data_IF_394672686027
#
_entry.id   IF_394672686027
#
_cell.length_a   1.000
_cell.length_b   1.000
_cell.length_c   1.000
_cell.angle_alpha   90.00
_cell.angle_beta   90.00
_cell.angle_gamma   90.00
#
_symmetry.space_group_name_H-M   'P 1'
#
loop_
_entity.id
_entity.type
_entity.pdbx_description
1 polymer ?
#
# COMPACT_ATOMS: atom_id res chain seq x y z
N UNK A 1 -39.18 -39.17 9.85
CA UNK A 1 -38.80 -38.00 9.20
C UNK A 1 -36.90 -37.29 10.08
N UNK A 2 -36.43 -37.37 9.65
CA UNK A 2 -34.69 -37.00 10.05
C UNK A 2 -34.39 -35.83 8.79
N UNK A 3 -34.82 -34.85 9.48
CA UNK A 3 -34.58 -33.71 8.65
C UNK A 3 -32.67 -33.45 9.09
N UNK A 4 -32.37 -33.72 7.87
CA UNK A 4 -30.97 -33.48 7.49
C UNK A 4 -30.93 -31.98 7.46
N UNK A 5 -29.95 -31.18 8.90
CA UNK A 5 -29.67 -29.79 8.25
C UNK A 5 -28.70 -29.63 7.85
N UNK A 6 -28.82 -29.51 6.64
CA UNK A 6 -27.59 -29.18 6.12
C UNK A 6 -26.94 -27.62 6.41
N UNK A 7 -25.43 -27.48 7.67
CA UNK A 7 -25.25 -26.50 7.92
C UNK A 7 -24.27 -26.49 6.74
N UNK A 8 -24.99 -25.21 5.74
CA UNK A 8 -24.02 -24.51 4.78
C UNK A 8 -22.66 -24.32 5.09
N UNK A 9 -21.47 -24.37 4.88
CA UNK A 9 -20.42 -23.76 5.83
C UNK A 9 -20.43 -22.51 4.91
N UNK A 10 -20.46 -21.07 5.55
CA UNK A 10 -20.30 -20.22 5.12
C UNK A 10 -19.01 -20.04 4.81
N UNK A 11 -18.03 -20.18 3.67
CA UNK A 11 -17.33 -19.87 3.14
C UNK A 11 -16.58 -18.49 3.80
N UNK A 12 -16.38 -17.91 4.99
CA UNK A 12 -15.50 -17.19 5.10
C UNK A 12 -13.97 -16.87 4.49
N UNK A 13 -14.38 -16.52 3.45
CA UNK A 13 -13.37 -16.45 2.25
C UNK A 13 -12.40 -15.31 2.81
N UNK A 14 -11.33 -15.59 3.96
CA UNK A 14 -10.70 -14.65 5.15
C UNK A 14 -9.28 -15.41 4.83
N UNK A 15 -8.62 -15.32 3.37
CA UNK A 15 -7.56 -14.86 2.79
C UNK A 15 -7.06 -14.03 1.92
N UNK A 16 -7.91 -12.35 1.76
CA UNK A 16 -7.00 -11.25 1.26
C UNK A 16 -5.37 -11.18 2.15
N UNK A 17 -5.32 -12.21 3.32
CA UNK A 17 -4.20 -11.47 4.35
C UNK A 17 -2.79 -12.51 3.76
N UNK A 18 -2.98 -13.57 3.02
CA UNK A 18 -1.64 -14.45 2.67
C UNK A 18 -0.82 -13.61 2.00
N UNK A 19 0.55 -13.48 2.35
CA UNK A 19 1.30 -12.31 1.23
C UNK A 19 1.70 -11.07 2.18
N UNK A 20 1.18 -10.78 2.71
CA UNK A 20 1.20 -9.56 3.63
C UNK A 20 2.62 -8.96 4.05
N UNK A 21 3.38 -9.82 5.00
CA UNK A 21 4.35 -10.51 5.37
C UNK A 21 5.45 -10.28 4.28
N UNK A 22 5.57 -10.60 3.18
CA UNK A 22 6.45 -10.09 2.37
C UNK A 22 6.78 -8.41 2.03
N UNK A 23 5.59 -7.54 2.32
CA UNK A 23 5.54 -6.49 2.22
C UNK A 23 6.13 -5.75 3.73
N UNK A 24 6.57 -6.34 5.05
CA UNK A 24 6.87 -6.17 6.15
C UNK A 24 8.37 -5.54 5.93
N UNK A 25 8.50 -4.44 6.94
CA UNK A 25 10.07 -4.22 6.75
C UNK A 25 10.32 -2.65 6.79
N UNK A 26 11.11 -2.63 6.47
CA UNK A 26 11.70 -0.87 6.95
C UNK A 26 11.82 -0.84 5.09
N UNK A 27 11.19 0.23 4.24
CA UNK A 27 11.50 0.46 3.10
C UNK A 27 12.29 2.21 2.98
N UNK A 28 13.43 2.27 2.27
CA UNK A 28 14.02 3.72 1.70
C UNK A 28 12.84 3.89 0.52
N UNK A 29 13.15 5.42 0.70
CA UNK A 29 12.09 6.09 -0.50
C UNK A 29 13.00 6.12 -1.47
N UNK A 30 12.85 6.00 -2.75
CA UNK A 30 13.80 6.16 -4.14
C UNK A 30 13.39 7.34 -4.76
N UNK A 31 11.88 7.58 -4.96
CA UNK A 31 11.09 7.99 -6.05
C UNK A 31 9.58 8.37 -5.48
N UNK A 32 8.87 9.39 -5.80
CA UNK A 32 7.52 10.04 -5.92
C UNK A 32 7.01 10.51 -7.11
N UNK A 33 6.25 10.07 -7.97
CA UNK A 33 5.58 10.78 -9.29
C UNK A 33 4.30 11.26 -8.80
N UNK A 34 3.91 12.58 -8.49
CA UNK A 34 2.66 13.22 -8.39
C UNK A 34 2.51 14.42 -9.36
N UNK A 35 1.47 14.42 -9.76
CA UNK A 35 1.03 15.87 -10.46
C UNK A 35 1.96 16.55 -11.27
N UNK A 36 2.53 15.76 -12.05
CA UNK A 36 3.79 16.09 -13.21
C UNK A 36 5.23 16.22 -12.79
N UNK A 37 5.26 16.20 -11.28
CA UNK A 37 6.70 16.11 -10.63
C UNK A 37 6.71 15.04 -10.51
N UNK A 38 8.23 14.82 -10.22
CA UNK A 38 8.82 13.75 -9.93
C UNK A 38 9.78 14.15 -8.41
N UNK A 39 9.89 13.80 -7.49
CA UNK A 39 10.71 14.22 -5.94
C UNK A 39 11.62 12.64 -6.14
N UNK A 40 12.84 13.25 -5.82
CA UNK A 40 13.87 12.18 -5.57
C UNK A 40 13.93 11.58 -4.14
N UNK A 41 14.79 10.43 -3.94
CA UNK A 41 15.42 9.88 -2.60
C UNK A 41 16.23 10.93 -1.77
N UNK A 42 17.14 11.52 -2.84
CA UNK A 42 18.56 12.45 -3.03
C UNK A 42 17.47 13.45 -2.14
N UNK A 43 16.88 14.19 -2.42
CA UNK A 43 16.27 15.19 -2.21
C UNK A 43 15.57 15.01 -1.24
N UNK A 44 14.97 13.99 -0.32
CA UNK A 44 14.30 13.99 0.19
C UNK A 44 14.87 12.43 1.37
N UNK A 45 16.19 12.50 1.38
CA UNK A 45 17.05 11.23 2.39
C UNK A 45 16.11 10.94 4.04
N UNK A 46 15.24 12.06 4.50
CA UNK A 46 14.49 11.35 5.49
C UNK A 46 13.35 10.63 5.23
N UNK A 47 12.45 10.47 4.09
CA UNK A 47 11.74 9.60 3.90
C UNK A 47 11.58 7.99 3.95
N UNK A 48 10.83 7.83 4.47
CA UNK A 48 11.15 6.28 4.90
C UNK A 48 9.59 5.57 5.03
N UNK A 49 9.15 4.00 4.75
CA UNK A 49 8.06 3.77 5.10
C UNK A 49 8.54 2.11 5.64
N UNK A 50 7.91 1.91 7.01
CA UNK A 50 8.05 1.08 7.74
C UNK A 50 6.49 0.33 7.45
N UNK A 51 6.36 -0.77 7.13
CA UNK A 51 5.35 -1.77 7.65
C UNK A 51 5.41 -2.83 8.47
N UNK A 52 4.65 -2.88 9.54
CA UNK A 52 4.50 -3.99 10.69
C UNK A 52 3.41 -4.40 10.79
N UNK A 53 3.03 -5.79 9.92
CA UNK A 53 1.93 -6.12 9.86
C UNK A 53 0.38 -5.26 9.32
N UNK A 54 -0.30 -4.80 9.99
CA UNK A 54 -1.13 -3.95 9.20
C UNK A 54 -1.13 -2.50 9.28
N UNK A 55 -0.04 -2.35 10.41
CA UNK A 55 0.55 -0.59 10.72
C UNK A 55 1.39 -0.16 9.27
N UNK A 56 0.86 1.01 8.90
CA UNK A 56 2.12 1.51 7.97
C UNK A 56 2.84 2.81 8.61
N UNK A 57 4.15 3.24 8.80
CA UNK A 57 4.19 4.21 9.56
C UNK A 57 5.04 4.99 8.01
N UNK A 58 4.68 6.59 8.12
CA UNK A 58 5.74 7.01 7.15
C UNK A 58 6.23 8.14 8.26
N UNK A 59 7.69 7.77 7.45
CA UNK A 59 8.41 8.91 8.19
C UNK A 59 9.05 10.04 7.20
N UNK A 60 8.82 11.53 7.55
CA UNK A 60 9.47 12.25 6.80
C UNK A 60 10.19 13.66 7.28
N UNK A 61 11.60 12.62 7.73
CA UNK A 61 12.44 13.34 8.58
C UNK A 61 12.57 13.46 9.52
N UNK A 62 12.30 14.98 10.26
CA UNK A 62 12.59 15.27 12.06
C UNK A 62 10.70 15.71 11.95
N UNK A 63 9.79 15.39 10.89
CA UNK A 63 8.85 15.50 10.89
C UNK A 63 7.86 14.24 11.83
N UNK A 64 6.92 14.48 12.29
CA UNK A 64 5.85 13.79 12.90
C UNK A 64 5.53 12.69 12.00
N UNK A 65 5.76 11.14 12.07
CA UNK A 65 5.20 10.13 10.95
C UNK A 65 3.83 10.21 11.36
N UNK A 66 3.25 10.35 9.14
CA UNK A 66 1.88 9.49 9.07
C UNK A 66 1.41 7.78 9.13
N UNK A 67 0.66 7.77 10.03
CA UNK A 67 -0.05 6.38 10.28
C UNK A 67 -1.11 6.00 9.58
N UNK A 68 -0.54 5.18 8.91
CA UNK A 68 -2.17 4.54 8.24
C UNK A 68 -1.89 2.87 8.53
N UNK A 69 -3.54 2.09 8.23
CA UNK A 69 -4.14 0.89 8.44
C UNK A 69 -3.83 0.53 6.98
N UNK A 70 -3.58 -0.82 7.32
CA UNK A 70 -3.50 -1.78 5.46
C UNK A 70 -4.98 -2.44 6.04
N UNK A 71 -5.81 -1.72 5.11
CA UNK A 71 -7.59 -1.95 4.99
C UNK A 71 -7.83 -2.93 4.19
N UNK A 72 -6.91 -3.25 3.12
CA UNK A 72 -7.53 -4.23 2.23
C UNK A 72 -6.00 -4.31 1.89
N UNK A 73 -5.90 -5.62 1.28
CA UNK A 73 -4.49 -6.32 0.74
C UNK A 73 -5.19 -7.27 -0.51
N UNK A 74 -4.34 -7.84 -1.69
CA UNK A 74 -5.09 -8.71 -1.88
C UNK A 74 -3.49 -8.71 -3.34
N UNK A 75 -2.67 -9.94 -2.81
CA UNK A 75 -1.39 -10.07 -3.64
C UNK A 75 -1.93 -11.32 -4.74
N UNK A 76 -3.51 -11.21 -5.07
CA UNK A 76 -3.69 -12.49 -6.24
C UNK A 76 -3.74 -11.78 -7.40
N UNK A 77 -3.92 -10.42 -7.65
CA UNK A 77 -3.52 -10.19 -9.18
C UNK A 77 -2.43 -9.44 -8.92
N UNK A 78 -2.65 -9.32 -10.61
CA UNK A 78 -1.26 -8.19 -11.03
C UNK A 78 -1.54 -7.34 -11.48
N UNK A 79 -1.55 -5.84 -11.28
CA UNK A 79 -1.00 -5.64 -9.52
C UNK A 79 -1.45 -6.24 -8.66
N UNK A 80 -1.09 -6.09 -7.85
CA UNK A 80 -1.60 -6.37 -6.37
C UNK A 80 -2.57 -5.17 -5.76
N UNK A 81 -3.65 -5.23 -5.06
CA UNK A 81 -4.36 -4.38 -4.98
C UNK A 81 -4.49 -4.04 -2.78
N UNK A 82 -4.46 -3.11 -2.85
CA UNK A 82 -3.69 -2.60 -1.46
C UNK A 82 -4.38 -1.14 -0.91
N UNK A 83 -5.44 -1.11 0.31
CA UNK A 83 -5.85 -0.07 0.80
C UNK A 83 -5.42 0.54 1.63
N UNK A 84 -5.22 1.72 1.95
CA UNK A 84 -4.70 2.56 3.20
C UNK A 84 -5.27 3.83 3.75
N UNK A 85 -5.59 3.39 5.33
CA UNK A 85 -6.74 3.99 5.74
C UNK A 85 -5.68 4.96 6.87
N UNK A 86 -5.88 6.00 6.84
CA UNK A 86 -5.47 7.04 7.52
C UNK A 86 -5.60 7.21 8.92
N UNK A 87 -4.57 7.09 9.88
CA UNK A 87 -5.73 7.15 11.19
C UNK A 87 -6.13 8.44 11.84
N UNK A 88 -5.14 9.59 10.92
CA UNK A 88 -5.86 10.37 11.69
C UNK A 88 -7.42 10.91 11.10
N UNK A 89 -7.50 10.81 10.21
CA UNK A 89 -8.87 11.26 9.26
C UNK A 89 -9.61 9.89 8.73
N UNK A 90 -9.38 9.05 8.73
CA UNK A 90 -10.05 7.95 8.72
C UNK A 90 -10.14 8.15 6.81
N UNK A 91 -9.29 8.76 6.21
CA UNK A 91 -9.57 8.59 5.00
C UNK A 91 -8.67 7.31 4.35
N UNK A 92 -9.90 6.66 3.63
CA UNK A 92 -9.26 5.45 3.09
C UNK A 92 -8.43 5.62 1.61
N UNK A 93 -7.64 5.49 1.05
CA UNK A 93 -6.63 5.53 -0.15
C UNK A 93 -6.33 4.69 -1.05
N UNK A 94 -6.95 4.48 -1.86
CA UNK A 94 -6.75 3.08 -2.43
C UNK A 94 -5.74 2.72 -3.50
N UNK A 95 -5.68 1.86 -3.34
CA UNK A 95 -3.93 1.71 -4.41
C UNK A 95 -3.71 -0.04 -4.79
N UNK A 96 -2.75 0.24 -6.16
CA UNK A 96 -2.03 -0.71 -6.60
C UNK A 96 -0.66 -1.11 -5.94
N UNK A 97 0.01 -2.32 -6.03
CA UNK A 97 1.03 -2.47 -5.77
C UNK A 97 1.91 -3.33 -6.58
N UNK A 98 3.19 -3.78 -6.54
CA UNK A 98 3.77 -4.17 -7.30
C UNK A 98 5.12 -4.88 -6.09
N UNK A 99 5.74 -5.84 -5.53
CA UNK A 99 6.56 -5.99 -4.72
C UNK A 99 7.86 -6.90 -6.34
N UNK A 100 9.07 -6.45 -6.10
CA UNK A 100 9.96 -6.95 -7.22
C UNK A 100 11.14 -7.02 -6.31
N UNK A 101 11.39 -8.44 -5.79
CA UNK A 101 12.51 -8.44 -4.85
C UNK A 101 12.57 -7.11 -3.45
N UNK A 102 13.53 -6.53 -3.51
CA UNK A 102 13.51 -5.63 -2.67
C UNK A 102 12.87 -4.02 -3.09
N UNK A 103 12.07 -3.97 -3.67
CA UNK A 103 11.99 -3.27 -4.35
C UNK A 103 10.12 -2.51 -4.76
N UNK A 104 9.29 -2.01 -3.61
CA UNK A 104 8.24 -1.88 -3.55
C UNK A 104 7.41 -0.83 -4.42
N UNK A 105 7.08 -0.72 -5.59
CA UNK A 105 6.31 0.49 -6.20
C UNK A 105 4.43 0.14 -5.78
N UNK A 106 4.13 1.62 -5.55
CA UNK A 106 2.98 1.62 -5.02
C UNK A 106 2.29 3.07 -5.54
N UNK A 107 1.21 2.80 -6.16
CA UNK A 107 0.60 3.91 -6.92
C UNK A 107 -0.50 4.04 -6.06
N UNK A 108 -1.25 5.23 -5.52
CA UNK A 108 -2.47 5.34 -4.60
C UNK A 108 -3.26 6.45 -5.29
N UNK A 109 -4.27 6.76 -5.05
CA UNK A 109 -5.39 7.83 -5.80
C UNK A 109 -6.04 7.94 -4.22
N UNK A 110 -5.73 9.50 -3.53
CA UNK A 110 -6.19 10.06 -2.54
C UNK A 110 -7.65 10.79 -2.55
N UNK A 111 -8.29 10.78 -4.51
CA UNK A 111 -9.22 11.92 -4.56
C UNK A 111 -9.58 11.13 -5.77
N UNK A 112 -9.72 10.03 -5.61
CA UNK A 112 -10.74 9.13 -6.76
C UNK A 112 -10.55 7.72 -6.45
N UNK A 113 -10.95 6.78 -7.37
CA UNK A 113 -10.90 5.64 -7.95
C UNK A 113 -9.73 5.06 -7.78
N UNK A 114 -9.32 3.53 -7.43
CA UNK A 114 -8.22 2.90 -7.53
C UNK A 114 -7.01 2.77 -8.79
N UNK A 115 -5.94 3.13 -9.02
CA UNK A 115 -5.21 3.16 -10.03
C UNK A 115 -5.50 1.57 -10.95
N UNK A 116 -5.36 1.34 -11.71
CA UNK A 116 -5.77 0.10 -13.02
C UNK A 116 -3.99 -0.22 -13.00
N UNK A 117 -3.31 0.99 -13.40
CA UNK A 117 -1.82 1.03 -13.77
C UNK A 117 -0.88 1.82 -12.86
N UNK A 118 0.45 1.44 -13.00
CA UNK A 118 1.75 2.35 -12.58
C UNK A 118 2.16 3.45 -13.39
N UNK A 119 1.07 4.81 -13.27
CA UNK A 119 0.73 5.80 -13.88
C UNK A 119 0.69 7.15 -13.22
N UNK A 120 1.47 7.98 -12.96
CA UNK A 120 1.29 9.31 -12.72
C UNK A 120 1.36 10.38 -13.24
N UNK A 121 0.79 11.63 -13.34
CA UNK A 121 0.75 12.81 -14.17
C UNK A 121 0.30 13.69 -14.00
N UNK A 122 0.29 15.03 -14.85
CA UNK A 122 -0.45 16.03 -14.51
C UNK A 122 -1.73 16.15 -14.51
N UNK A 123 -2.42 15.10 -15.48
CA UNK A 123 -3.25 14.73 -15.42
C UNK A 123 -3.95 13.22 -14.84
N UNK A 124 -3.22 12.90 -14.15
CA UNK A 124 -3.52 11.84 -13.36
C UNK A 124 -3.47 12.42 -11.97
N UNK A 125 -4.26 11.95 -10.69
CA UNK A 125 -4.47 11.70 -9.32
C UNK A 125 -3.62 11.56 -8.83
N UNK A 126 -3.24 10.64 -9.29
CA UNK A 126 -2.48 9.40 -9.13
C UNK A 126 -0.68 9.76 -8.30
N UNK A 127 -0.61 9.12 -7.33
CA UNK A 127 0.74 9.24 -6.37
C UNK A 127 1.68 7.49 -7.06
N UNK A 128 2.77 8.08 -7.20
CA UNK A 128 3.28 7.07 -7.55
C UNK A 128 4.59 6.64 -7.11
N UNK A 129 5.13 5.89 -6.55
CA UNK A 129 6.43 5.96 -5.34
C UNK A 129 6.82 4.64 -5.20
N UNK A 130 8.27 4.94 -5.42
CA UNK A 130 9.28 3.58 -5.24
C UNK A 130 9.79 3.46 -4.36
N UNK A 131 10.09 2.55 -3.33
CA UNK A 131 10.76 2.21 -2.58
C UNK A 131 12.10 1.12 -2.69
N UNK A 132 12.86 1.14 -2.14
CA UNK A 132 13.91 -0.03 -1.68
C UNK A 132 13.79 -0.72 -0.59
N UNK A 133 14.02 -2.19 0.08
CA UNK A 133 13.84 -2.30 1.39
C UNK A 133 15.46 -1.72 2.00
N UNK A 134 14.94 -1.34 3.34
CA UNK A 134 16.22 -1.10 3.91
C UNK A 134 17.01 -2.73 4.12
N UNK A 135 18.23 -2.33 3.75
CA UNK A 135 19.23 -3.03 3.63
C UNK A 135 19.60 -3.68 5.41
N UNK A 136 20.25 -4.87 5.84
CA UNK A 136 20.11 -5.05 7.24
C UNK A 136 21.75 -4.47 7.78
#
# INVERSE_FOLDING_TARGET
MLSLLLFTALTVVDEPKAGLGALEGEWVFQSLDYAGKRYSGEQDPGRRLAIAGYLVTQSFGDAEPMLSIISRFDASTDPGAIDLTRVEDLQTIPGIFTLEGDTLTLCTNSRGDRPTEFLAGPDSPNQLAVYTRAGP
#
